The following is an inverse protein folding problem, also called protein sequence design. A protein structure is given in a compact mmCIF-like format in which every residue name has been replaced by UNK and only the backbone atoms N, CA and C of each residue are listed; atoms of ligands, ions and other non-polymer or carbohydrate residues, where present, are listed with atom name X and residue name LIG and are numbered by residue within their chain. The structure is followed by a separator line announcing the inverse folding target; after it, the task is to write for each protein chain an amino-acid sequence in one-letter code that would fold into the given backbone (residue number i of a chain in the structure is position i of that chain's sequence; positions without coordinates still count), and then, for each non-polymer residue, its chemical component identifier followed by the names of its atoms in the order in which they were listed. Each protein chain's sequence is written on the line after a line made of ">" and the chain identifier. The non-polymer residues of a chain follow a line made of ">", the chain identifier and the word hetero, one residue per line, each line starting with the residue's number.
data_IF_014876066700
#
_entry.id   IF_014876066700
#
_cell.length_a   1.000
_cell.length_b   1.000
_cell.length_c   1.000
_cell.angle_alpha   90.00
_cell.angle_beta   90.00
_cell.angle_gamma   90.00
#
_symmetry.space_group_name_H-M   'P 1'
#
loop_
_entity.id
_entity.type
_entity.pdbx_description
1 polymer ?
#
# COMPACT_ATOMS: atom_id res chain seq x y z
N UNK A 1 -8.10 -22.76 -24.35
CA UNK A 1 -6.79 -23.02 -23.24
C UNK A 1 -6.19 -21.65 -22.99
N UNK A 2 -6.38 -21.01 -21.89
CA UNK A 2 -5.75 -19.89 -21.53
C UNK A 2 -4.65 -20.05 -21.21
N UNK A 3 -3.39 -19.89 -21.81
CA UNK A 3 -2.24 -19.37 -21.47
C UNK A 3 -1.59 -18.60 -20.14
N UNK A 4 -1.24 -18.93 -19.13
CA UNK A 4 -0.59 -18.49 -18.16
C UNK A 4 0.37 -17.27 -18.20
N UNK A 5 -0.06 -16.04 -18.22
CA UNK A 5 0.71 -15.12 -18.29
C UNK A 5 1.37 -14.43 -16.80
N UNK A 6 3.22 -14.01 -17.53
CA UNK A 6 3.75 -13.38 -16.28
C UNK A 6 3.42 -11.79 -17.32
N UNK A 7 3.55 -11.02 -16.19
CA UNK A 7 3.43 -9.29 -16.69
C UNK A 7 5.12 -8.75 -16.68
N UNK A 8 5.86 -7.90 -17.61
CA UNK A 8 6.43 -7.60 -17.47
C UNK A 8 6.30 -6.03 -16.37
N UNK A 9 7.58 -5.50 -15.93
CA UNK A 9 7.64 -4.42 -15.30
C UNK A 9 6.73 -3.30 -16.18
N UNK A 10 6.74 -3.07 -17.21
CA UNK A 10 5.72 -2.13 -18.16
C UNK A 10 4.26 -2.73 -18.27
N UNK A 11 4.00 -3.97 -17.81
CA UNK A 11 2.63 -4.17 -17.68
C UNK A 11 2.02 -5.09 -18.99
N UNK A 12 3.28 -5.25 -20.21
CA UNK A 12 3.53 -6.51 -20.79
C UNK A 12 3.56 -7.86 -20.77
N UNK A 13 2.64 -8.66 -21.36
CA UNK A 13 2.52 -9.96 -21.13
C UNK A 13 3.57 -10.83 -21.65
N UNK A 14 4.49 -11.47 -20.74
CA UNK A 14 5.64 -12.17 -21.13
C UNK A 14 5.42 -14.02 -21.03
N UNK A 15 5.80 -14.49 -20.84
CA UNK A 15 6.02 -16.14 -21.13
C UNK A 15 7.17 -16.06 -20.59
N UNK A 16 7.57 -17.54 -20.09
CA UNK A 16 8.23 -18.49 -19.75
C UNK A 16 8.52 -19.68 -20.29
N UNK A 17 9.75 -19.66 -21.48
CA UNK A 17 9.77 -20.97 -21.71
C UNK A 17 10.88 -21.67 -21.33
N UNK A 18 10.33 -23.16 -20.98
CA UNK A 18 10.87 -23.93 -20.17
C UNK A 18 11.57 -25.67 -20.90
N UNK A 19 12.74 -25.52 -21.14
CA UNK A 19 12.81 -26.52 -21.79
C UNK A 19 12.32 -28.18 -21.33
N UNK A 20 11.79 -29.05 -22.14
CA UNK A 20 10.61 -30.45 -21.45
C UNK A 20 11.84 -31.26 -20.93
N UNK A 21 13.29 -31.25 -20.81
CA UNK A 21 13.90 -32.19 -19.80
C UNK A 21 14.11 -31.73 -18.51
N UNK A 22 13.76 -30.11 -18.03
CA UNK A 22 14.01 -29.49 -17.10
C UNK A 22 12.59 -29.58 -16.36
N UNK A 23 11.59 -29.22 -17.47
CA UNK A 23 9.92 -29.86 -17.19
C UNK A 23 9.89 -30.98 -16.32
N UNK A 24 10.32 -32.02 -17.12
CA UNK A 24 9.74 -33.13 -16.46
C UNK A 24 10.63 -33.69 -15.15
N UNK A 25 12.25 -33.54 -14.46
CA UNK A 25 12.93 -32.95 -13.71
C UNK A 25 12.50 -32.56 -12.48
N UNK A 26 11.36 -30.97 -12.84
CA UNK A 26 10.90 -30.50 -12.23
C UNK A 26 9.97 -30.61 -11.33
N UNK A 27 8.85 -31.11 -12.39
CA UNK A 27 7.74 -31.58 -12.43
C UNK A 27 6.87 -31.59 -11.18
N UNK A 28 7.42 -33.22 -10.28
CA UNK A 28 6.62 -33.28 -9.30
C UNK A 28 6.78 -32.17 -7.88
N UNK A 29 8.02 -31.89 -7.98
CA UNK A 29 8.36 -30.85 -7.33
C UNK A 29 7.52 -29.69 -7.47
N UNK A 30 7.18 -29.09 -8.57
CA UNK A 30 6.00 -27.91 -9.23
C UNK A 30 5.10 -28.63 -8.24
N UNK A 31 4.10 -30.10 -8.52
CA UNK A 31 2.72 -30.11 -8.30
C UNK A 31 2.36 -30.05 -6.55
N UNK A 32 4.20 -30.76 -6.04
CA UNK A 32 3.90 -30.20 -4.82
C UNK A 32 3.76 -29.06 -3.77
N UNK A 33 4.47 -28.37 -4.56
CA UNK A 33 4.50 -27.18 -4.00
C UNK A 33 3.21 -25.93 -4.75
N UNK A 34 2.50 -26.38 -5.73
CA UNK A 34 1.45 -25.75 -5.96
C UNK A 34 0.35 -26.32 -5.10
N UNK A 35 0.13 -28.04 -4.75
CA UNK A 35 -0.52 -28.49 -3.83
C UNK A 35 -0.61 -27.91 -2.08
N UNK A 36 0.90 -27.50 -1.87
CA UNK A 36 0.66 -26.73 -0.86
C UNK A 36 0.45 -25.09 -0.66
N UNK A 37 0.38 -24.82 -1.90
CA UNK A 37 0.20 -23.40 -2.26
C UNK A 37 -1.37 -23.27 -1.86
N UNK A 38 -2.03 -24.09 -2.65
CA UNK A 38 -3.48 -24.51 -2.85
C UNK A 38 -4.11 -24.78 -1.60
N UNK A 39 -3.27 -25.35 -0.69
CA UNK A 39 -4.12 -25.88 0.53
C UNK A 39 -4.07 -25.10 1.70
N UNK A 40 -2.86 -24.00 1.67
CA UNK A 40 -2.09 -23.37 2.79
C UNK A 40 -3.14 -22.24 2.58
N UNK A 41 -4.29 -21.65 1.86
CA UNK A 41 -4.99 -20.53 2.27
C UNK A 41 -6.15 -20.40 3.05
N UNK A 42 -5.04 -19.70 4.45
CA UNK A 42 -4.93 -18.30 5.16
C UNK A 42 -5.42 -17.51 3.64
N UNK A 43 -6.09 -16.48 3.38
CA UNK A 43 -6.53 -15.61 2.56
C UNK A 43 -5.64 -14.14 3.04
N UNK A 44 -5.07 -14.42 3.75
CA UNK A 44 -4.33 -13.47 4.37
C UNK A 44 -2.67 -12.95 3.23
N UNK A 45 -2.24 -14.25 3.14
CA UNK A 45 -1.25 -14.55 2.09
C UNK A 45 -0.83 -14.30 0.62
N UNK A 46 -1.64 -13.82 0.48
CA UNK A 46 -1.96 -13.36 -1.26
C UNK A 46 -1.59 -11.87 -1.58
N UNK A 47 -1.63 -11.08 -0.42
CA UNK A 47 -1.63 -9.41 -0.69
C UNK A 47 -0.83 -9.52 0.53
N UNK A 48 0.11 -8.44 0.22
CA UNK A 48 1.27 -7.53 0.92
C UNK A 48 0.09 -6.69 1.63
N UNK A 49 0.30 -6.66 2.88
CA UNK A 49 -0.42 -5.51 3.77
C UNK A 49 -0.17 -3.41 3.25
N UNK A 50 -1.39 -3.27 3.07
CA UNK A 50 -1.41 -1.92 2.65
C UNK A 50 -1.11 -1.21 3.83
N UNK A 51 0.11 -0.77 3.97
CA UNK A 51 1.04 0.29 4.95
C UNK A 51 1.51 1.22 4.30
N UNK A 52 0.16 2.16 4.97
CA UNK A 52 0.13 3.42 4.38
C UNK A 52 1.44 4.73 4.83
N UNK A 53 2.03 4.45 5.53
CA UNK A 53 3.74 5.01 6.02
C UNK A 53 4.24 4.80 4.69
N UNK A 54 3.75 3.48 3.86
CA UNK A 54 5.04 3.03 2.92
C UNK A 54 4.91 4.22 1.95
N UNK A 55 3.87 4.68 1.81
CA UNK A 55 3.27 5.31 0.60
C UNK A 55 3.39 7.23 1.14
N UNK A 56 3.16 7.43 2.29
CA UNK A 56 2.86 8.85 2.70
C UNK A 56 3.73 9.35 3.38
N UNK A 57 4.98 9.96 3.07
CA UNK A 57 6.11 10.94 3.42
C UNK A 57 5.43 12.22 4.53
N UNK A 58 4.16 12.29 4.35
CA UNK A 58 4.43 13.61 5.12
C UNK A 58 3.36 13.12 6.77
N UNK A 59 3.70 13.60 7.76
CA UNK A 59 2.87 12.97 9.25
C UNK A 59 2.01 13.65 9.17
N UNK A 60 1.71 15.04 8.62
CA UNK A 60 0.05 15.41 8.75
C UNK A 60 -0.48 14.58 8.13
N UNK A 61 -0.23 14.54 6.85
CA UNK A 61 -1.29 13.77 5.28
C UNK A 61 -1.30 12.46 6.06
N UNK A 62 -0.20 11.56 6.77
CA UNK A 62 -0.36 10.49 7.51
C UNK A 62 -1.02 10.45 8.58
N UNK A 63 -1.11 11.55 9.62
CA UNK A 63 -1.92 11.71 10.95
C UNK A 63 -3.78 11.79 10.34
N UNK A 64 -3.38 12.91 9.40
CA UNK A 64 -5.09 13.12 8.76
C UNK A 64 -5.43 11.68 8.25
N UNK A 65 -5.08 11.10 7.20
CA UNK A 65 -5.41 9.94 6.38
C UNK A 65 -5.76 9.03 7.88
N UNK A 66 -5.23 8.46 8.79
CA UNK A 66 -5.32 7.37 9.89
C UNK A 66 -6.47 7.69 10.61
N UNK A 67 -6.61 9.37 10.24
CA UNK A 67 -7.90 9.68 11.51
C UNK A 67 -9.21 9.70 10.35
N UNK A 68 -9.17 9.27 9.24
CA UNK A 68 -10.21 9.19 8.05
C UNK A 68 -10.43 10.45 7.69
N UNK A 69 -10.28 11.53 8.08
CA UNK A 69 -10.80 13.07 7.70
C UNK A 69 -10.49 13.55 5.95
N UNK A 70 -11.20 14.90 5.80
CA UNK A 70 -10.91 15.40 5.12
C UNK A 70 -9.85 16.55 4.97
N UNK A 71 -8.55 16.84 4.02
CA UNK A 71 -8.13 18.36 4.03
C UNK A 71 -9.11 19.27 4.52
N UNK A 72 -10.49 19.38 3.80
CA UNK A 72 -11.37 20.65 4.60
C UNK A 72 -12.07 20.39 5.79
N UNK A 73 -12.09 19.05 6.41
CA UNK A 73 -12.06 18.90 8.11
C UNK A 73 -11.35 18.96 8.71
N UNK A 74 -10.03 18.84 8.46
CA UNK A 74 -8.90 19.73 9.29
C UNK A 74 -8.95 21.01 9.21
N UNK A 75 -8.72 21.29 8.00
CA UNK A 75 -8.52 22.80 8.10
C UNK A 75 -9.56 23.66 8.74
N UNK A 76 -10.69 23.36 9.05
CA UNK A 76 -11.63 23.94 9.96
C UNK A 76 -11.78 23.37 11.44
N UNK A 77 -10.78 22.11 12.01
CA UNK A 77 -10.72 22.13 13.11
C UNK A 77 -9.79 22.76 13.64
N UNK A 78 -8.33 23.02 12.86
CA UNK A 78 -7.30 23.95 12.72
C UNK A 78 -7.77 25.35 12.53
N UNK A 79 -8.87 25.80 12.53
CA UNK A 79 -9.37 27.39 11.77
C UNK A 79 -8.20 27.93 10.45
N UNK A 80 -8.03 27.10 9.74
CA UNK A 80 -6.92 27.20 8.88
C UNK A 80 -7.93 27.21 7.45
N UNK A 81 -7.13 27.50 6.19
CA UNK A 81 -7.59 27.41 5.00
C UNK A 81 -7.54 26.12 4.56
N UNK A 82 -8.37 25.10 3.65
CA UNK A 82 -7.62 23.91 2.92
C UNK A 82 -6.61 24.13 2.15
N UNK A 83 -6.64 25.35 1.50
CA UNK A 83 -5.42 25.54 1.05
C UNK A 83 -3.89 25.40 1.62
N UNK A 84 -4.08 26.08 2.82
CA UNK A 84 -2.93 26.05 3.59
C UNK A 84 -2.49 24.41 4.03
N UNK A 85 -3.51 23.37 4.62
CA UNK A 85 -3.40 22.12 4.95
C UNK A 85 -2.69 21.56 3.42
N UNK A 86 -3.20 21.63 1.91
CA UNK A 86 -2.74 21.30 0.75
C UNK A 86 -1.48 21.25 0.90
N UNK A 87 -1.21 23.34 0.83
CA UNK A 87 0.62 22.91 0.80
C UNK A 87 1.17 22.57 1.81
N UNK A 88 0.83 22.17 3.61
CA UNK A 88 1.72 21.47 4.09
C UNK A 88 1.77 20.17 4.01
N UNK A 89 0.64 19.23 3.31
CA UNK A 89 1.21 18.09 3.24
C UNK A 89 1.63 18.27 1.64
N UNK A 90 2.42 18.91 0.85
CA UNK A 90 2.86 18.75 -0.13
C UNK A 90 4.65 18.62 0.26
N UNK A 91 4.78 19.45 1.70
CA UNK A 91 5.98 19.89 1.90
C UNK A 91 6.57 18.14 2.78
N UNK A 92 7.90 18.36 1.54
CA UNK A 92 8.39 16.61 3.12
C UNK A 92 9.05 17.05 4.72
N UNK A 93 9.18 18.32 4.95
CA UNK A 93 9.15 18.78 6.25
C UNK A 93 8.09 19.51 6.94
N UNK A 94 7.75 19.14 7.95
CA UNK A 94 6.82 19.97 8.97
C UNK A 94 7.58 20.08 10.19
N UNK A 95 7.17 21.26 11.34
CA UNK A 95 7.47 21.47 12.48
C UNK A 95 6.69 20.60 13.34
N UNK A 96 7.62 20.52 14.50
CA UNK A 96 6.97 19.79 15.85
C UNK A 96 6.05 20.42 16.48
N UNK A 97 6.01 22.11 16.39
CA UNK A 97 4.86 22.43 16.83
C UNK A 97 3.59 22.30 16.19
N UNK A 98 3.64 22.64 14.73
CA UNK A 98 2.25 22.11 13.78
C UNK A 98 2.20 20.32 14.00
N UNK A 99 2.91 19.80 13.95
CA UNK A 99 2.07 18.25 14.25
C UNK A 99 1.54 17.92 15.72
N UNK A 100 1.97 18.64 16.54
CA UNK A 100 1.35 18.85 17.86
C UNK A 100 0.53 19.03 17.91
N UNK A 101 -0.09 20.08 17.30
CA UNK A 101 -1.53 21.06 16.87
C UNK A 101 -2.86 20.32 16.63
N UNK A 102 -1.53 19.91 14.89
CA UNK A 102 -2.77 18.44 14.61
C UNK A 102 -3.31 17.44 15.13
N UNK A 103 -2.10 16.88 15.94
CA UNK A 103 -2.51 15.63 16.79
C UNK A 103 -3.83 15.99 17.66
N UNK A 104 -3.06 17.11 18.24
CA UNK A 104 -4.44 17.76 19.52
C UNK A 104 -5.89 17.93 18.93
N UNK A 105 -6.00 18.77 17.94
CA UNK A 105 -7.24 18.49 16.68
C UNK A 105 -8.04 16.78 16.27
N UNK A 106 -7.41 16.43 16.04
CA UNK A 106 -7.18 14.73 15.60
C UNK A 106 -7.98 14.34 16.80
N UNK A 107 -7.19 14.13 18.35
CA UNK A 107 -7.60 13.58 19.58
C UNK A 107 -9.17 14.04 19.90
N UNK A 108 -9.32 15.05 19.94
CA UNK A 108 -10.80 15.90 20.13
C UNK A 108 -11.86 15.50 19.77
N UNK A 109 -12.08 13.83 19.30
CA UNK A 109 -12.98 13.42 18.74
C UNK A 109 -13.06 12.05 18.69
N UNK A 110 -12.31 11.47 19.86
CA UNK A 110 -12.21 9.81 19.94
C UNK A 110 -13.05 9.20 21.40
#
# INVERSE_FOLDING_TARGET
>A
MTLQKIKSINGKDEYVLLPMPVYHALKEQIEHELAAYETGHDDDRKYVPFVLEDYVDNPVALARIQAGITQEELANRLGVSQAYISQIERRSHVTNKLLERVRIALQETA
#
